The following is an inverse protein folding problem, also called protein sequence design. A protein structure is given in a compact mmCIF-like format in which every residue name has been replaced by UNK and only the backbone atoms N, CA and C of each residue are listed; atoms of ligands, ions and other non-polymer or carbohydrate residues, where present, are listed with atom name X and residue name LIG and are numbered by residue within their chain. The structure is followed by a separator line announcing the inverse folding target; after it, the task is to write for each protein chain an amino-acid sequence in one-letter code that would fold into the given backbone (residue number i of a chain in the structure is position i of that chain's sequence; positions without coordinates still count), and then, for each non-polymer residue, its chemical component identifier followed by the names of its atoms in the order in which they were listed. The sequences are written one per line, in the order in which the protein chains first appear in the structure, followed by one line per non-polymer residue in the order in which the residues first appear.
data_IF_792945389328
#
_entry.id   IF_792945389328
#
_cell.length_a   1.000
_cell.length_b   1.000
_cell.length_c   1.000
_cell.angle_alpha   90.00
_cell.angle_beta   90.00
_cell.angle_gamma   90.00
#
_symmetry.space_group_name_H-M   'P 1'
#
loop_
_entity.id
_entity.type
_entity.pdbx_description
1 polymer ?
#
# COMPACT_ATOMS: atom_id res chain seq x y z
N UNK A 1 -21.00 -3.43 -48.04
CA UNK A 1 -19.70 -3.89 -46.46
C UNK A 1 -20.31 -2.96 -45.24
N UNK A 2 -20.63 -3.59 -44.44
CA UNK A 2 -21.19 -2.90 -43.09
C UNK A 2 -19.86 -3.33 -42.12
N UNK A 3 -18.81 -2.38 -41.36
CA UNK A 3 -17.95 -2.47 -40.78
C UNK A 3 -18.05 -2.59 -39.18
N UNK A 4 -18.18 -3.63 -38.59
CA UNK A 4 -18.20 -4.00 -37.21
C UNK A 4 -17.73 -3.48 -36.66
N UNK A 5 -17.51 -2.62 -35.19
CA UNK A 5 -16.55 -2.36 -34.50
C UNK A 5 -15.74 -3.04 -33.48
N UNK A 6 -14.56 -3.50 -33.72
CA UNK A 6 -13.75 -4.69 -32.94
C UNK A 6 -13.05 -4.05 -32.07
N UNK A 7 -14.01 -4.05 -30.79
CA UNK A 7 -12.74 -3.51 -29.42
C UNK A 7 -12.01 -4.68 -29.03
N UNK A 8 -10.80 -4.45 -29.15
CA UNK A 8 -9.55 -4.98 -28.32
C UNK A 8 -9.85 -5.86 -27.13
N UNK A 9 -9.88 -6.55 -26.97
CA UNK A 9 -9.45 -7.61 -25.89
C UNK A 9 -8.51 -7.60 -25.02
N UNK A 10 -7.89 -6.22 -23.91
CA UNK A 10 -7.13 -6.70 -23.28
C UNK A 10 -7.41 -7.36 -22.16
N UNK A 11 -6.14 -8.16 -21.40
CA UNK A 11 -6.26 -9.05 -20.99
C UNK A 11 -5.72 -8.84 -19.35
N UNK A 12 -6.32 -8.72 -18.51
CA UNK A 12 -6.47 -8.14 -16.71
C UNK A 12 -5.51 -9.18 -16.08
N UNK A 13 -5.29 -10.18 -16.50
CA UNK A 13 -4.15 -11.09 -15.86
C UNK A 13 -2.93 -11.79 -17.02
N UNK A 14 -2.48 -10.71 -17.36
CA UNK A 14 -1.81 -10.92 -18.54
C UNK A 14 -0.39 -11.56 -18.40
N UNK A 15 0.24 -10.74 -17.13
CA UNK A 15 1.19 -11.40 -16.55
C UNK A 15 1.39 -12.39 -15.99
N UNK A 16 0.79 -12.47 -14.64
CA UNK A 16 0.45 -13.51 -13.71
C UNK A 16 -1.02 -14.01 -13.72
N UNK A 17 -1.45 -15.68 -14.08
CA UNK A 17 -2.70 -16.12 -14.15
C UNK A 17 -3.50 -15.86 -12.81
N UNK A 18 -2.81 -16.08 -11.76
CA UNK A 18 -3.71 -15.96 -10.03
C UNK A 18 -2.75 -15.06 -9.42
N UNK A 19 -2.80 -14.04 -9.43
CA UNK A 19 -2.04 -12.92 -8.53
C UNK A 19 -2.02 -12.93 -7.08
N UNK A 20 -1.62 -13.75 -6.48
CA UNK A 20 -1.91 -14.15 -4.98
C UNK A 20 -1.09 -13.07 -4.16
N UNK A 21 -0.37 -11.90 -4.38
CA UNK A 21 0.20 -11.52 -3.91
C UNK A 21 -0.46 -9.65 -4.53
N UNK A 22 -0.02 -8.54 -3.51
CA UNK A 22 -0.48 -6.87 -3.87
C UNK A 22 0.96 -6.95 -5.57
N UNK A 23 2.48 -7.04 -5.27
CA UNK A 23 2.82 -6.49 -5.93
C UNK A 23 2.73 -7.75 -7.59
N UNK A 24 1.83 -8.81 -7.39
CA UNK A 24 1.05 -9.26 -8.62
C UNK A 24 0.02 -8.81 -9.30
N UNK A 25 -0.58 -8.54 -8.26
CA UNK A 25 -1.83 -7.29 -8.57
C UNK A 25 -1.99 -6.44 -9.36
N UNK A 26 -0.54 -5.27 -9.16
CA UNK A 26 0.39 -4.09 -9.38
C UNK A 26 0.59 -4.42 -10.66
N UNK A 27 1.71 -5.75 -10.92
CA UNK A 27 1.92 -5.30 -12.07
C UNK A 27 1.11 -6.18 -13.34
N UNK A 28 0.15 -7.05 -12.66
CA UNK A 28 -1.38 -6.81 -13.95
C UNK A 28 -1.76 -6.04 -14.48
N UNK A 29 -2.32 -5.15 -13.07
CA UNK A 29 -2.88 -3.73 -13.53
C UNK A 29 -2.17 -3.26 -14.43
N UNK A 30 -0.90 -2.66 -13.80
CA UNK A 30 0.03 -1.71 -14.95
C UNK A 30 0.14 -2.34 -16.48
N UNK A 31 0.60 -3.73 -16.54
CA UNK A 31 0.69 -4.26 -17.12
C UNK A 31 -0.82 -4.30 -18.47
N UNK A 32 -1.60 -3.71 -18.05
CA UNK A 32 -2.78 -3.56 -18.45
C UNK A 32 -3.18 -2.28 -18.72
N UNK A 33 -2.91 -1.07 -18.25
CA UNK A 33 -2.63 -0.09 -18.36
C UNK A 33 -2.00 0.31 -19.33
N UNK A 34 -0.49 -0.09 -19.57
CA UNK A 34 0.25 0.22 -20.67
C UNK A 34 -0.20 -0.59 -21.88
N UNK A 35 -0.67 -1.83 -21.73
CA UNK A 35 -1.40 -2.65 -23.14
C UNK A 35 -2.55 -1.88 -23.51
N UNK A 36 -3.57 -1.58 -22.75
CA UNK A 36 -4.92 -0.13 -23.26
C UNK A 36 -3.72 1.23 -23.71
N UNK A 37 -2.63 2.09 -23.53
CA UNK A 37 -2.38 3.22 -23.71
C UNK A 37 -1.98 2.43 -25.42
N UNK A 38 -0.66 1.71 -25.20
CA UNK A 38 0.08 1.61 -26.41
C UNK A 38 -0.88 0.92 -27.32
N UNK A 39 -2.14 1.18 -27.08
CA UNK A 39 -3.14 0.31 -28.04
C UNK A 39 -3.14 -1.44 -28.29
N UNK A 40 -2.16 -1.89 -27.87
CA UNK A 40 -1.00 -3.38 -27.85
C UNK A 40 -1.61 -4.48 -27.12
N UNK A 41 -2.34 -5.26 -27.24
CA UNK A 41 -2.78 -6.37 -26.74
C UNK A 41 -1.74 -7.45 -26.46
N UNK A 42 -0.95 -7.41 -27.20
CA UNK A 42 -0.20 -8.56 -27.26
C UNK A 42 1.44 -7.81 -26.78
N UNK A 43 1.33 -6.63 -26.26
CA UNK A 43 2.70 -6.11 -25.44
C UNK A 43 3.60 -6.61 -24.96
N UNK A 44 5.20 -6.59 -25.39
CA UNK A 44 6.29 -7.41 -24.73
C UNK A 44 6.19 -7.66 -23.39
N UNK A 45 6.70 -9.02 -23.08
CA UNK A 45 6.33 -8.92 -21.38
C UNK A 45 7.56 -8.65 -20.66
N UNK A 46 8.66 -8.72 -21.23
CA UNK A 46 10.27 -8.63 -20.73
C UNK A 46 10.18 -7.44 -20.60
N UNK A 47 9.75 -6.22 -21.41
CA UNK A 47 9.57 -4.61 -21.28
C UNK A 47 8.30 -3.99 -20.35
N UNK A 48 6.97 -4.88 -19.83
CA UNK A 48 6.42 -4.84 -18.69
C UNK A 48 7.18 -5.04 -17.68
N UNK A 49 8.04 -5.94 -17.44
CA UNK A 49 8.34 -6.51 -16.40
C UNK A 49 9.52 -5.80 -16.28
N UNK A 50 10.65 -4.84 -16.99
CA UNK A 50 11.20 -3.85 -16.59
C UNK A 50 10.35 -2.61 -16.17
N UNK A 51 9.31 -2.58 -16.75
CA UNK A 51 8.64 -1.28 -16.77
C UNK A 51 8.16 -1.15 -14.77
N UNK A 52 7.38 -2.35 -14.69
CA UNK A 52 6.67 -2.32 -13.76
C UNK A 52 7.66 -2.54 -12.88
N UNK A 53 8.55 -3.32 -12.58
CA UNK A 53 9.80 -3.38 -11.52
C UNK A 53 9.96 -1.88 -10.93
N UNK A 54 10.14 -0.72 -11.82
CA UNK A 54 10.56 0.58 -11.46
C UNK A 54 9.27 1.45 -11.12
N UNK A 55 8.18 1.04 -11.62
CA UNK A 55 6.78 1.35 -11.48
C UNK A 55 6.48 1.59 -9.75
N UNK A 56 6.68 -0.10 -9.64
CA UNK A 56 6.70 -0.89 -7.95
C UNK A 56 7.79 0.03 -6.90
N UNK A 57 8.92 0.45 -7.86
CA UNK A 57 9.54 0.54 -6.44
C UNK A 57 9.33 2.27 -5.88
N UNK A 58 8.56 2.84 -6.92
CA UNK A 58 8.07 4.28 -6.18
C UNK A 58 6.99 4.30 -5.19
N UNK A 59 6.12 3.13 -5.45
CA UNK A 59 4.67 2.79 -4.99
C UNK A 59 5.26 1.65 -3.58
N UNK A 60 5.65 0.71 -3.91
CA UNK A 60 5.52 -0.05 -2.80
C UNK A 60 6.11 -0.01 -1.77
N UNK A 61 6.23 1.54 -1.19
CA UNK A 61 6.65 2.21 0.00
C UNK A 61 4.97 2.90 0.54
N UNK A 62 4.50 3.14 -0.29
CA UNK A 62 2.77 3.80 0.13
C UNK A 62 1.98 3.25 0.94
N UNK A 63 1.05 3.70 1.82
CA UNK A 63 0.61 2.52 2.66
C UNK A 63 -0.72 2.06 1.52
N UNK A 64 -1.45 0.84 2.29
CA UNK A 64 -1.81 -0.17 1.44
C UNK A 64 -3.15 0.60 0.88
N UNK A 65 -3.94 1.47 1.12
CA UNK A 65 -4.83 2.33 0.26
C UNK A 65 -4.91 3.11 -0.65
N UNK A 66 -3.61 3.85 -0.84
CA UNK A 66 -2.76 4.34 -1.93
C UNK A 66 -2.21 3.45 -2.75
N UNK A 67 -1.91 1.99 -3.04
CA UNK A 67 -1.82 1.29 -3.35
C UNK A 67 -2.90 0.27 -4.21
N UNK A 68 -3.78 0.32 -3.42
CA UNK A 68 -4.77 0.10 -3.88
C UNK A 68 -5.86 0.55 -4.79
N UNK A 69 -6.26 2.14 -4.19
CA UNK A 69 -6.23 2.89 -5.19
C UNK A 69 -5.92 3.24 -6.99
N UNK A 70 -4.22 2.94 -6.46
CA UNK A 70 -3.31 2.66 -7.76
C UNK A 70 -3.88 1.47 -9.03
N UNK A 71 -4.40 0.51 -8.14
CA UNK A 71 -4.45 -0.90 -8.59
C UNK A 71 -5.75 -0.34 -9.70
N UNK A 72 -7.03 0.09 -8.92
CA UNK A 72 -8.08 0.28 -8.89
C UNK A 72 -7.89 1.41 -10.01
N UNK A 73 -7.16 2.81 -10.23
CA UNK A 73 -7.12 3.22 -11.22
C UNK A 73 -6.76 2.94 -12.52
N UNK A 74 -5.28 1.86 -12.78
CA UNK A 74 -4.95 1.23 -13.75
C UNK A 74 -5.73 0.21 -14.12
N UNK A 75 -6.94 -0.62 -13.57
CA UNK A 75 -7.59 -1.44 -14.09
C UNK A 75 -9.21 -1.13 -14.72
N UNK A 76 -9.21 0.29 -14.14
CA UNK A 76 -10.49 1.66 -14.82
C UNK A 76 -9.65 2.15 -15.98
N UNK A 77 -8.86 2.27 -16.73
CA UNK A 77 -8.27 2.77 -17.61
C UNK A 77 -9.04 2.44 -19.08
N UNK A 78 -9.64 3.70 -19.65
CA UNK A 78 -10.98 3.24 -20.36
C UNK A 78 -10.36 2.62 -21.57
N UNK A 79 -10.75 1.49 -22.17
CA UNK A 79 -10.38 1.13 -23.43
C UNK A 79 -10.62 1.89 -24.50
N UNK A 80 -9.83 2.26 -26.21
CA UNK A 80 -10.41 2.87 -26.66
C UNK A 80 -11.53 1.74 -28.05
N UNK A 81 -12.54 2.52 -27.76
CA UNK A 81 -13.36 1.98 -29.06
C UNK A 81 -13.05 1.76 -30.21
N UNK A 82 -12.33 0.80 -30.86
CA UNK A 82 -11.82 0.83 -32.04
C UNK A 82 -12.25 0.99 -33.37
N UNK A 83 -12.78 2.06 -33.77
CA UNK A 83 -13.49 2.51 -34.79
C UNK A 83 -12.13 3.01 -35.76
N UNK A 84 -11.50 3.24 -37.20
CA UNK A 84 -10.83 3.71 -37.67
C UNK A 84 -10.80 5.40 -37.52
N UNK A 85 -9.80 5.74 -36.37
CA UNK A 85 -9.31 7.28 -36.97
C UNK A 85 -8.27 7.35 -35.73
N UNK A 86 -6.87 7.84 -36.56
CA UNK A 86 -6.21 8.42 -35.70
C UNK A 86 -6.23 9.76 -35.52
N UNK A 87 -6.21 9.81 -33.95
CA UNK A 87 -6.09 11.50 -33.91
C UNK A 87 -5.03 11.70 -33.00
N UNK A 88 -3.88 12.60 -33.25
CA UNK A 88 -3.08 13.31 -31.91
C UNK A 88 -3.83 14.43 -31.38
N UNK A 89 -3.85 14.47 -30.23
CA UNK A 89 -3.62 15.56 -29.18
C UNK A 89 -3.45 15.55 -28.15
N UNK A 90 -2.33 15.96 -27.24
CA UNK A 90 -2.28 16.93 -26.52
C UNK A 90 -3.16 17.40 -25.06
N UNK A 91 -2.23 17.92 -24.44
CA UNK A 91 -2.52 18.12 -22.80
C UNK A 91 -2.63 19.82 -22.64
N UNK A 92 -3.90 19.71 -21.85
CA UNK A 92 -3.90 21.32 -21.05
C UNK A 92 -3.51 21.49 -19.93
N UNK A 93 -3.03 22.26 -19.37
CA UNK A 93 -2.78 22.58 -17.95
C UNK A 93 -3.70 24.32 -17.71
N UNK A 94 -4.04 23.92 -16.07
CA UNK A 94 -4.66 24.96 -15.73
C UNK A 94 -5.18 25.39 -14.50
N UNK A 95 -5.00 25.94 -13.63
CA UNK A 95 -4.92 26.15 -12.08
C UNK A 95 -6.07 27.36 -11.42
N UNK A 96 -6.21 26.72 -10.18
CA UNK A 96 -7.31 28.20 -9.07
C UNK A 96 -7.90 27.33 -8.24
N UNK A 97 -7.82 27.69 -7.12
CA UNK A 97 -7.36 28.86 -5.86
C UNK A 97 -7.46 28.48 -4.49
N UNK A 98 -7.20 29.95 -3.56
CA UNK A 98 -7.36 29.32 -2.00
C UNK A 98 -8.26 30.45 -0.99
N UNK A 99 -8.85 29.58 -0.51
CA UNK A 99 -9.59 30.36 1.45
C UNK A 99 -9.61 29.42 2.35
N UNK A 100 -9.01 29.60 3.33
CA UNK A 100 -9.61 30.30 4.45
C UNK A 100 -10.82 30.82 5.53
N UNK A 101 -11.09 30.03 6.39
CA UNK A 101 -10.59 30.30 7.62
C UNK A 101 -11.49 29.51 8.90
N UNK A 102 -11.62 29.60 9.93
CA UNK A 102 -10.81 29.90 11.41
C UNK A 102 -11.03 29.13 12.22
N UNK A 103 -10.13 28.48 13.41
CA UNK A 103 -9.50 29.13 14.25
C UNK A 103 -10.29 28.96 15.28
N UNK A 104 -9.99 28.70 16.89
CA UNK A 104 -10.39 28.39 18.83
C UNK A 104 -9.18 27.81 19.32
N UNK A 105 -9.12 28.39 20.15
CA UNK A 105 -8.03 27.80 21.29
C UNK A 105 -8.42 28.05 22.72
N UNK A 106 -7.87 27.25 23.65
CA UNK A 106 -6.56 27.10 24.14
C UNK A 106 -6.06 26.40 25.31
N UNK A 107 -4.95 25.57 25.99
CA UNK A 107 -5.18 26.20 27.28
C UNK A 107 -3.92 24.28 27.60
N UNK A 108 -3.21 24.35 28.80
CA UNK A 108 -1.96 23.51 28.88
C UNK A 108 -2.68 23.14 30.51
N UNK A 109 -1.45 21.84 30.69
CA UNK A 109 -1.23 21.01 32.80
C UNK A 109 -1.06 22.29 33.31
N UNK A 110 -0.68 21.32 34.62
CA UNK A 110 -0.07 20.01 35.62
C UNK A 110 -1.27 19.99 36.63
N UNK A 111 -0.53 19.46 37.58
CA UNK A 111 -0.80 18.62 38.79
C UNK A 111 -0.56 17.00 38.87
N UNK A 112 -0.26 16.11 39.20
CA UNK A 112 0.67 16.25 40.52
C UNK A 112 -0.47 15.42 41.76
N UNK A 113 0.25 14.51 43.05
CA UNK A 113 1.31 13.82 43.13
C UNK A 113 1.19 12.74 43.28
N UNK A 114 1.79 11.67 43.75
CA UNK A 114 2.39 10.46 45.02
C UNK A 114 1.31 10.42 46.02
N UNK A 115 1.38 9.03 46.54
CA UNK A 115 2.69 8.01 47.00
C UNK A 115 1.93 6.57 47.37
N UNK A 116 3.07 6.00 46.83
CA UNK A 116 3.88 4.26 47.32
C UNK A 116 2.64 3.78 48.72
N UNK A 117 2.59 2.31 48.45
CA UNK A 117 2.44 1.24 49.27
C UNK A 117 2.71 -0.08 48.64
N UNK A 118 3.75 -0.66 49.41
CA UNK A 118 4.26 -2.25 48.82
C UNK A 118 2.71 -3.20 48.68
N UNK A 119 2.67 -3.83 47.96
CA UNK A 119 1.34 -4.81 47.50
C UNK A 119 1.94 -6.10 46.94
N UNK A 120 1.99 -7.37 47.42
CA UNK A 120 1.94 -8.93 46.37
C UNK A 120 0.43 -8.65 45.48
N UNK A 121 1.12 -8.44 44.21
CA UNK A 121 0.19 -8.25 43.30
C UNK A 121 -0.68 -9.38 42.78
N UNK A 122 -2.04 -8.84 43.27
CA UNK A 122 -2.95 -10.53 42.85
C UNK A 122 -2.71 -10.74 41.83
N UNK A 123 -3.03 -12.36 41.00
CA UNK A 123 -2.82 -12.77 40.10
C UNK A 123 -3.06 -12.20 39.03
N UNK A 124 -3.85 -11.94 38.67
CA UNK A 124 -4.58 -11.13 37.73
C UNK A 124 -3.64 -9.73 37.13
N UNK A 125 -3.50 -8.85 37.87
CA UNK A 125 -2.91 -7.87 37.97
C UNK A 125 -1.40 -8.23 38.09
N UNK A 126 -0.77 -9.18 38.17
CA UNK A 126 0.23 -10.31 37.92
C UNK A 126 0.80 -10.06 36.21
N UNK A 127 -0.51 -11.08 35.84
CA UNK A 127 -0.64 -11.77 34.40
C UNK A 127 -0.97 -10.33 33.43
N UNK A 128 -1.99 -9.39 34.18
CA UNK A 128 -2.07 -8.16 33.43
C UNK A 128 -0.68 -7.40 33.07
N UNK A 129 -0.03 -7.02 33.89
CA UNK A 129 1.39 -6.17 33.84
C UNK A 129 2.64 -7.01 32.95
N UNK A 130 2.62 -8.41 32.92
CA UNK A 130 3.12 -9.09 31.81
C UNK A 130 2.76 -8.92 30.53
N UNK A 131 0.94 -9.05 30.35
CA UNK A 131 0.76 -8.78 28.94
C UNK A 131 1.12 -7.51 28.34
N UNK A 132 1.09 -6.27 29.34
CA UNK A 132 1.30 -4.89 29.16
C UNK A 132 3.22 -4.78 28.34
N UNK A 133 3.81 -5.79 29.37
CA UNK A 133 5.40 -5.71 29.21
C UNK A 133 5.50 -6.67 27.78
N UNK A 134 4.79 -7.57 27.28
CA UNK A 134 5.16 -8.10 26.64
C UNK A 134 4.48 -7.45 25.29
N UNK A 135 3.64 -6.93 25.33
CA UNK A 135 2.99 -5.78 24.40
C UNK A 135 4.20 -4.45 23.76
N UNK A 136 4.27 -3.77 24.90
CA UNK A 136 5.48 -2.80 24.93
C UNK A 136 6.66 -3.73 24.37
N UNK A 137 7.74 -4.71 24.99
CA UNK A 137 8.64 -5.58 23.95
C UNK A 137 8.34 -5.88 22.84
N UNK A 138 6.86 -6.17 22.16
CA UNK A 138 6.76 -6.73 20.88
C UNK A 138 6.63 -5.12 19.92
N UNK A 139 5.99 -3.73 20.50
CA UNK A 139 5.94 -2.82 19.53
C UNK A 139 6.99 -2.18 19.26
N UNK A 140 8.65 -2.41 20.61
CA UNK A 140 9.79 -2.00 20.40
C UNK A 140 10.43 -2.72 18.85
N UNK A 141 10.18 -4.06 19.38
CA UNK A 141 11.00 -4.60 18.18
C UNK A 141 9.88 -4.61 16.78
N UNK A 142 8.86 -4.30 16.49
CA UNK A 142 8.49 -4.15 15.77
C UNK A 142 9.10 -2.51 15.04
N UNK A 143 9.21 -1.58 15.58
CA UNK A 143 9.67 0.05 15.03
C UNK A 143 10.57 -0.06 14.83
N UNK A 144 11.52 -0.91 15.77
CA UNK A 144 13.23 -1.60 15.44
C UNK A 144 13.20 -1.88 13.53
N UNK A 145 12.25 -3.04 13.48
CA UNK A 145 12.43 -3.38 12.48
C UNK A 145 11.76 -2.66 11.10
N UNK A 146 10.82 -1.63 11.28
CA UNK A 146 10.03 -0.77 10.06
C UNK A 146 11.47 0.13 10.56
N UNK A 147 12.05 0.35 11.41
CA UNK A 147 13.68 1.52 11.10
C UNK A 147 14.63 0.77 10.35
N UNK A 148 14.88 -0.33 10.39
CA UNK A 148 15.61 -1.31 9.55
C UNK A 148 15.16 -1.13 7.85
N UNK A 149 14.04 -1.54 8.03
CA UNK A 149 13.23 -1.95 6.13
C UNK A 149 13.04 -0.66 5.60
N UNK A 150 12.93 0.63 6.45
CA UNK A 150 13.11 1.79 5.63
C UNK A 150 14.26 2.34 5.41
N UNK A 151 15.75 1.81 6.07
CA UNK A 151 16.79 2.26 5.79
C UNK A 151 17.82 1.23 4.52
N UNK A 152 16.85 0.11 4.77
CA UNK A 152 18.07 -1.13 3.62
C UNK A 152 17.62 -0.97 2.29
N UNK A 153 18.71 -1.12 1.63
CA UNK A 153 18.62 -1.33 0.39
C UNK A 153 18.31 -2.67 -0.74
N UNK A 154 18.98 -2.92 -0.33
CA UNK A 154 19.25 -5.15 0.00
C UNK A 154 17.76 -5.80 -0.47
N UNK A 155 17.24 -6.33 -1.60
CA UNK A 155 15.52 -6.83 -1.69
C UNK A 155 15.59 -7.93 -1.19
N UNK A 156 16.57 -8.83 -0.87
CA UNK A 156 16.57 -10.41 -0.21
C UNK A 156 16.15 -10.17 1.66
N UNK A 157 16.85 -9.22 2.58
CA UNK A 157 16.13 -8.98 3.05
C UNK A 157 14.93 -7.84 3.60
N UNK A 158 14.81 -7.24 2.63
CA UNK A 158 13.49 -6.64 2.65
C UNK A 158 12.34 -7.57 2.58
N UNK A 159 12.46 -9.01 1.82
CA UNK A 159 11.77 -9.65 2.19
C UNK A 159 11.56 -10.22 3.84
N UNK A 160 12.15 -10.82 4.52
CA UNK A 160 13.11 -11.47 5.50
C UNK A 160 12.02 -10.46 6.22
N UNK A 161 12.80 -9.08 6.20
CA UNK A 161 12.13 -8.18 7.18
C UNK A 161 10.28 -7.91 7.20
N UNK A 162 9.29 -8.11 5.75
CA UNK A 162 8.32 -7.40 5.54
C UNK A 162 7.27 -8.59 6.15
N UNK A 163 8.32 -9.98 5.64
CA UNK A 163 7.64 -11.30 6.46
C UNK A 163 7.50 -10.94 7.90
N UNK A 164 8.27 -10.45 8.70
CA UNK A 164 8.75 -10.74 10.37
C UNK A 164 7.64 -9.12 11.30
N UNK A 165 7.92 -7.99 10.18
CA UNK A 165 6.78 -7.46 10.44
C UNK A 165 5.32 -7.70 9.62
N UNK A 166 5.02 -8.47 9.46
CA UNK A 166 3.53 -8.91 9.01
C UNK A 166 3.45 -9.68 10.37
N UNK A 167 3.96 -10.77 10.88
CA UNK A 167 3.71 -12.03 11.82
C UNK A 167 3.78 -10.91 13.12
N UNK A 168 4.72 -10.58 13.37
CA UNK A 168 4.45 -9.10 14.61
C UNK A 168 2.97 -8.43 15.16
N UNK A 169 2.92 -7.79 13.81
CA UNK A 169 0.86 -7.34 13.87
C UNK A 169 0.53 -8.29 13.90
N UNK A 170 0.20 -9.67 13.17
CA UNK A 170 -0.61 -10.27 13.86
C UNK A 170 -0.51 -11.17 15.19
N UNK A 171 0.34 -11.03 15.79
CA UNK A 171 0.78 -11.27 17.68
C UNK A 171 0.01 -10.24 18.41
N UNK A 172 0.44 -8.70 17.50
CA UNK A 172 -0.40 -7.71 18.05
C UNK A 172 -1.83 -7.54 18.31
N UNK A 173 -2.50 -8.21 16.91
CA UNK A 173 -3.56 -8.19 17.14
C UNK A 173 -4.54 -8.98 17.53
N UNK A 174 -3.37 -10.15 17.67
CA UNK A 174 -4.31 -11.33 18.83
C UNK A 174 -4.14 -11.46 20.23
N UNK A 175 -2.64 -10.72 20.56
CA UNK A 175 -3.00 -10.14 22.23
C UNK A 175 -4.04 -9.39 22.44
N UNK A 176 -4.22 -8.04 21.73
CA UNK A 176 -5.75 -6.98 22.15
C UNK A 176 -6.85 -7.88 21.97
N UNK A 177 -7.07 -8.73 21.06
CA UNK A 177 -8.16 -9.14 21.09
C UNK A 177 -8.60 -10.28 22.07
N UNK A 178 -7.81 -10.53 23.18
CA UNK A 178 -7.95 -11.72 24.24
C UNK A 178 -8.63 -10.93 25.51
N UNK A 179 -8.68 -9.55 25.54
CA UNK A 179 -8.78 -8.51 26.47
C UNK A 179 -10.27 -8.22 26.36
#
# INVERSE_FOLDING_TARGET
MQTFLTTPKYNKFYIYKTPTNQHQRFCNAFGYYQMVNARNPAYPKISLCTECTNAWKEIRCKPQDEIESKIWEYLTTPVPIQGFLQTNSSRPVGPSQRSKSIESQTSQKPIEETIIADVNLPPNASAQKKAVETINATNMKLAELQRIYNSTSDPEIWCNLMERITNLKEILCNENNKK
#
